data_IF_736050267216
#
_entry.id   IF_736050267216
#
_cell.length_a   1.000
_cell.length_b   1.000
_cell.length_c   1.000
_cell.angle_alpha   90.00
_cell.angle_beta   90.00
_cell.angle_gamma   90.00
#
_symmetry.space_group_name_H-M   'P 1'
#
loop_
_entity.id
_entity.type
_entity.pdbx_description
1 polymer ?
#
# COMPACT_ATOMS: atom_id res chain seq x y z
N UNK A 1 16.80 5.09 13.00
CA UNK A 1 15.72 4.07 12.81
C UNK A 1 14.46 4.95 12.43
N UNK A 2 13.88 4.96 11.08
CA UNK A 2 12.61 5.54 10.60
C UNK A 2 11.44 5.08 10.98
N UNK A 3 10.42 5.77 12.10
CA UNK A 3 9.40 5.15 12.23
C UNK A 3 8.60 5.01 11.22
N UNK A 4 8.00 4.04 11.02
CA UNK A 4 6.59 3.58 9.93
C UNK A 4 5.93 4.13 10.76
N UNK A 5 5.28 4.88 9.82
CA UNK A 5 3.59 6.20 9.76
C UNK A 5 2.80 5.62 9.01
N UNK A 6 2.27 5.11 9.90
CA UNK A 6 0.75 4.32 9.71
C UNK A 6 0.15 5.39 9.56
N UNK A 7 -1.26 5.74 8.56
CA UNK A 7 -1.89 7.12 8.02
C UNK A 7 -3.28 6.09 8.14
N UNK A 8 -4.09 7.34 8.03
CA UNK A 8 -5.67 6.43 8.24
C UNK A 8 -6.21 6.48 6.46
N UNK A 9 -5.40 7.38 5.37
CA UNK A 9 -5.68 7.90 4.43
C UNK A 9 -4.32 7.97 3.55
N UNK A 10 -4.33 7.67 2.20
CA UNK A 10 -3.15 8.13 1.28
C UNK A 10 -3.71 9.51 0.67
N UNK A 11 -4.59 9.78 1.00
CA UNK A 11 -4.94 11.03 0.18
C UNK A 11 -4.32 12.53 0.75
N UNK A 12 -3.85 12.21 2.15
CA UNK A 12 -3.16 13.14 2.75
C UNK A 12 -1.82 13.04 2.57
N UNK A 13 -1.42 12.64 1.77
CA UNK A 13 0.17 11.72 1.76
C UNK A 13 0.71 12.82 0.50
N UNK A 14 1.70 13.49 0.94
CA UNK A 14 2.52 14.23 -0.45
C UNK A 14 3.60 13.21 -0.74
N UNK A 15 3.09 12.90 -2.04
CA UNK A 15 4.74 11.75 -2.96
C UNK A 15 4.92 12.75 -4.08
N UNK A 16 4.74 13.93 -4.15
CA UNK A 16 5.63 14.88 -4.76
C UNK A 16 7.36 14.59 -5.02
N UNK A 17 7.84 14.30 -4.04
CA UNK A 17 9.72 14.13 -3.88
C UNK A 17 9.68 12.06 -4.16
N UNK A 18 8.61 11.59 -4.68
CA UNK A 18 9.03 9.60 -4.67
C UNK A 18 9.06 9.81 -6.29
N UNK A 19 9.85 9.24 -6.71
CA UNK A 19 10.21 9.14 -8.39
C UNK A 19 8.89 8.53 -9.18
N UNK A 20 8.28 6.93 -8.36
CA UNK A 20 7.35 6.52 -8.69
C UNK A 20 6.79 5.64 -8.08
N UNK A 21 5.41 6.22 -7.39
CA UNK A 21 4.89 6.10 -5.93
C UNK A 21 3.77 5.05 -6.68
N UNK A 22 3.90 3.85 -5.91
CA UNK A 22 3.28 2.86 -6.00
C UNK A 22 3.09 2.17 -4.33
N UNK A 23 1.43 2.02 -4.46
CA UNK A 23 0.75 1.51 -3.12
C UNK A 23 0.58 -0.29 -3.47
N UNK A 24 1.47 -1.00 -3.00
CA UNK A 24 1.32 -2.41 -2.38
C UNK A 24 0.74 -2.82 -1.59
N UNK A 25 -0.89 -3.97 -1.93
CA UNK A 25 -1.63 -3.83 -0.64
C UNK A 25 -1.22 -5.91 -0.53
N UNK A 26 -0.68 -5.58 0.81
CA UNK A 26 -1.05 -6.90 1.95
C UNK A 26 -2.17 -7.78 2.01
N UNK A 27 -2.12 -8.71 2.58
CA UNK A 27 -3.16 -9.69 3.17
C UNK A 27 -2.93 -10.51 4.02
N UNK A 28 -2.82 -10.43 5.38
CA UNK A 28 -1.75 -11.17 6.53
C UNK A 28 -0.21 -11.41 6.42
N UNK A 29 0.07 -9.70 6.10
CA UNK A 29 1.86 -10.20 6.57
C UNK A 29 2.06 -10.44 7.68
N UNK A 30 3.23 -11.19 7.47
CA UNK A 30 4.31 -11.96 9.18
C UNK A 30 4.00 -10.50 10.13
N UNK A 31 4.45 -9.37 9.81
CA UNK A 31 3.94 -8.36 10.86
C UNK A 31 2.86 -7.47 11.64
N UNK A 32 2.24 -8.18 10.41
CA UNK A 32 0.16 -7.64 10.83
C UNK A 32 -0.44 -8.79 10.58
N UNK A 33 -0.77 -9.69 11.72
CA UNK A 33 -1.61 -10.78 11.27
C UNK A 33 -3.12 -10.67 11.05
N UNK A 34 -3.84 -11.07 10.01
CA UNK A 34 -5.37 -10.64 9.95
C UNK A 34 -5.49 -9.25 9.23
N UNK A 35 -4.84 -8.99 9.37
CA UNK A 35 -5.34 -7.07 8.53
C UNK A 35 -4.92 -7.04 7.32
N UNK A 36 -5.27 -6.21 6.26
CA UNK A 36 -4.98 -5.67 4.80
C UNK A 36 -3.90 -4.59 5.25
N UNK A 37 -2.87 -4.35 5.18
CA UNK A 37 -1.77 -3.84 4.23
C UNK A 37 -1.62 -2.93 3.44
N UNK A 38 -1.89 -1.59 3.15
CA UNK A 38 -1.15 -1.12 1.73
C UNK A 38 -0.01 -0.42 2.43
N UNK A 39 0.90 -0.55 1.49
CA UNK A 39 2.29 0.36 1.72
C UNK A 39 3.05 1.19 0.49
N UNK A 40 3.21 2.23 1.48
CA UNK A 40 4.00 2.88 -0.17
C UNK A 40 5.37 3.07 -0.84
N UNK A 41 5.28 2.72 -1.81
CA UNK A 41 6.55 1.96 -2.55
C UNK A 41 6.85 3.47 -3.26
N UNK A 42 8.60 3.64 -2.93
CA UNK A 42 9.47 4.28 -4.32
C UNK A 42 10.09 3.24 -5.38
N UNK A 43 9.51 3.10 -6.28
CA UNK A 43 10.24 1.87 -7.24
C UNK A 43 10.13 0.64 -6.84
N UNK A 44 11.45 0.20 -6.63
CA UNK A 44 11.08 -1.04 -6.04
C UNK A 44 11.60 -0.85 -4.20
N UNK A 45 11.59 0.44 -3.55
CA UNK A 45 11.51 0.21 -2.38
C UNK A 45 10.72 0.84 -1.51
N UNK A 46 10.27 0.01 -0.24
CA UNK A 46 9.51 0.76 0.54
C UNK A 46 9.68 1.75 1.30
N UNK A 47 8.83 2.76 1.22
CA UNK A 47 8.88 4.27 2.26
C UNK A 47 8.18 3.57 3.57
N UNK A 48 8.54 4.96 4.59
CA UNK A 48 8.17 4.45 5.85
C UNK A 48 6.41 4.54 6.06
N UNK A 49 5.84 4.69 5.10
CA UNK A 49 4.29 5.07 4.52
C UNK A 49 3.27 3.79 4.96
N UNK A 50 2.37 3.31 5.19
CA UNK A 50 1.35 2.62 5.27
C UNK A 50 0.22 2.72 5.60
N UNK A 51 -0.77 2.32 5.53
CA UNK A 51 -2.17 2.00 5.68
C UNK A 51 -2.86 0.59 5.80
N UNK A 52 -3.35 0.71 7.14
CA UNK A 52 -3.88 -0.91 7.77
C UNK A 52 -4.90 -0.49 7.88
N UNK A 53 -6.20 -1.68 7.57
CA UNK A 53 -7.60 -1.83 7.71
C UNK A 53 -7.87 -3.17 7.89
N UNK A 54 -9.01 -3.46 8.42
CA UNK A 54 -9.99 -4.62 8.75
C UNK A 54 -10.19 -5.49 7.62
N UNK A 55 -10.48 -4.62 6.00
CA UNK A 55 -11.39 -5.11 5.09
C UNK A 55 -10.13 -4.31 4.03
N UNK A 56 -10.64 -5.18 2.95
CA UNK A 56 -10.29 -4.65 1.44
C UNK A 56 -10.70 -3.16 1.04
N UNK A 57 -12.04 -2.91 1.22
CA UNK A 57 -13.04 -1.92 1.19
C UNK A 57 -12.39 -0.68 1.86
N UNK A 58 -12.33 -0.87 3.27
CA UNK A 58 -11.61 0.52 3.95
C UNK A 58 -10.29 1.42 3.05
N UNK A 59 -9.29 0.17 2.52
CA UNK A 59 -8.66 0.70 1.96
C UNK A 59 -8.40 1.96 0.61
N UNK A 60 -9.70 1.22 0.29
CA UNK A 60 -9.79 1.99 -1.65
C UNK A 60 -10.44 3.42 -1.19
N UNK A 61 -11.39 3.37 -0.10
CA UNK A 61 -11.69 4.59 0.67
C UNK A 61 -10.40 5.67 0.73
N UNK A 62 -9.66 5.07 1.42
CA UNK A 62 -8.43 6.07 1.49
C UNK A 62 -6.99 5.89 0.06
N UNK A 63 -7.50 5.93 -1.04
CA UNK A 63 -7.05 5.63 -2.01
C UNK A 63 -7.29 6.60 -3.17
N UNK A 64 -6.34 7.71 -3.46
CA UNK A 64 -6.43 8.67 -4.15
C UNK A 64 -7.53 8.05 -5.70
N UNK A 65 -7.87 8.72 -6.42
CA UNK A 65 -8.89 8.02 -7.32
C UNK A 65 -8.70 7.84 -8.61
N UNK A 66 -7.77 8.07 -8.83
CA UNK A 66 -6.81 8.24 -10.69
C UNK A 66 -5.73 7.14 -10.30
N UNK A 67 -6.07 6.29 -9.50
CA UNK A 67 -4.93 5.16 -9.66
C UNK A 67 -5.15 4.06 -10.45
N UNK A 68 -4.65 3.40 -11.03
CA UNK A 68 -4.27 1.82 -11.96
C UNK A 68 -4.49 1.22 -10.84
N UNK A 69 -4.75 0.11 -10.77
CA UNK A 69 -5.18 -1.27 -10.47
C UNK A 69 -4.44 -2.35 -11.10
N UNK A 70 -3.57 -2.99 -10.44
CA UNK A 70 -2.78 -3.73 -11.27
C UNK A 70 -3.41 -4.78 -10.21
N UNK A 71 -3.65 -5.97 -10.96
CA UNK A 71 -3.99 -7.67 -9.92
C UNK A 71 -2.76 -8.39 -10.00
N UNK A 72 -2.73 -9.07 -8.67
CA UNK A 72 -1.29 -10.17 -8.38
C UNK A 72 -1.25 -10.85 -9.86
N UNK A 73 0.22 -11.03 -9.74
CA UNK A 73 0.35 -12.05 -10.45
C UNK A 73 0.50 -13.42 -9.92
N UNK A 74 0.80 -14.63 -10.61
CA UNK A 74 0.89 -15.75 -9.99
C UNK A 74 2.35 -15.92 -9.12
N UNK A 75 2.77 -15.37 -9.52
CA UNK A 75 4.47 -15.32 -8.94
C UNK A 75 4.81 -14.26 -7.79
N UNK A 76 3.52 -13.71 -7.97
CA UNK A 76 3.85 -12.99 -6.45
C UNK A 76 3.75 -13.73 -5.01
N UNK A 77 4.33 -13.31 -3.75
CA UNK A 77 4.04 -14.00 -2.56
C UNK A 77 2.90 -13.72 -1.74
N UNK A 78 2.72 -14.58 -1.62
CA UNK A 78 0.83 -15.55 -1.12
C UNK A 78 -0.05 -14.04 -0.59
N UNK A 79 0.99 -13.21 0.17
CA UNK A 79 0.06 -12.26 0.99
C UNK A 79 -0.26 -11.27 0.13
N UNK A 80 0.50 -10.96 -1.27
CA UNK A 80 -0.09 -10.03 -1.92
C UNK A 80 -1.31 -10.08 -3.15
N UNK A 81 -2.13 -8.97 -2.64
CA UNK A 81 -3.41 -9.19 -3.03
C UNK A 81 -3.68 -8.52 -4.54
N UNK A 82 -2.68 -6.77 -4.63
CA UNK A 82 -2.51 -6.13 -6.26
C UNK A 82 -2.03 -5.16 -5.47
N UNK A 83 -1.25 -4.22 -6.31
CA UNK A 83 -0.94 -2.96 -6.67
C UNK A 83 -1.46 -1.51 -7.10
N UNK A 84 -1.19 -0.58 -7.38
CA UNK A 84 -1.95 0.71 -7.48
C UNK A 84 -0.92 1.67 -8.04
N UNK A 85 -0.62 2.25 -9.01
CA UNK A 85 -0.24 2.88 -9.47
C UNK A 85 -1.02 4.65 -10.93
N UNK A 86 0.27 5.54 -9.72
CA UNK A 86 -0.30 6.89 -10.03
C UNK A 86 -0.61 6.83 -11.78
#
# INVERSE_FOLDING_TARGET
MRKNKVVDSFLQVDVSDLKFPIISVFYNPLDQPGKYVARMFDLDQPTDTSMVKDTLAELYEGFPPNLTRIPRQPNDHESVVEMWLY
#
